data_IF_297876896779
#
_entry.id   IF_297876896779
#
_cell.length_a   1.000
_cell.length_b   1.000
_cell.length_c   1.000
_cell.angle_alpha   90.00
_cell.angle_beta   90.00
_cell.angle_gamma   90.00
#
_symmetry.space_group_name_H-M   'P 1'
#
loop_
_entity.id
_entity.type
_entity.pdbx_description
1 polymer ?
#
# COMPACT_ATOMS: atom_id res chain seq x y z
N UNK A 1 -1.07 6.09 42.39
CA UNK A 1 -0.34 5.81 41.10
C UNK A 1 -1.38 6.24 40.14
N UNK A 2 -0.77 6.66 38.69
CA UNK A 2 -1.14 7.50 37.82
C UNK A 2 -2.15 6.28 37.01
N UNK A 3 -3.24 6.38 36.37
CA UNK A 3 -3.84 5.39 35.85
C UNK A 3 -2.91 5.29 34.51
N UNK A 4 -3.10 3.20 34.78
CA UNK A 4 -1.83 2.30 33.72
C UNK A 4 -2.98 2.42 31.94
N UNK A 5 -3.31 3.15 31.86
CA UNK A 5 -4.36 3.24 30.82
C UNK A 5 -4.25 4.28 29.84
N UNK A 6 -3.04 5.30 30.41
CA UNK A 6 -2.64 6.65 29.61
C UNK A 6 -1.38 5.97 29.37
N UNK A 7 -0.79 6.54 28.14
CA UNK A 7 0.41 6.18 27.96
C UNK A 7 1.02 7.69 28.61
N UNK A 8 2.34 7.87 29.57
CA UNK A 8 3.06 8.28 30.29
C UNK A 8 4.59 8.75 29.41
N UNK A 9 4.90 7.72 28.79
CA UNK A 9 5.95 7.90 28.06
C UNK A 9 6.02 8.73 26.71
N UNK A 10 6.57 9.30 26.82
CA UNK A 10 6.73 10.55 25.46
C UNK A 10 7.90 10.58 25.03
N UNK A 11 8.88 10.42 25.83
CA UNK A 11 10.30 10.67 25.41
C UNK A 11 10.18 10.42 23.86
N UNK A 12 11.44 11.44 23.60
CA UNK A 12 11.97 11.41 21.81
C UNK A 12 13.17 11.70 22.22
N UNK A 13 14.57 10.70 21.36
CA UNK A 13 15.49 10.12 21.18
C UNK A 13 15.48 10.32 19.79
N UNK A 14 16.39 10.55 19.32
CA UNK A 14 17.39 10.65 17.49
C UNK A 14 16.60 9.58 16.84
N UNK A 15 16.94 8.33 17.41
CA UNK A 15 16.55 6.25 17.08
C UNK A 15 15.30 7.01 16.87
N UNK A 16 14.48 7.04 17.74
CA UNK A 16 13.01 6.98 17.83
C UNK A 16 12.79 7.86 17.23
N UNK A 17 12.71 9.32 16.30
CA UNK A 17 12.35 9.75 15.44
C UNK A 17 12.66 8.92 13.94
N UNK A 18 13.85 8.56 14.25
CA UNK A 18 14.22 7.82 12.90
C UNK A 18 13.38 6.95 12.50
N UNK A 19 13.24 5.85 13.89
CA UNK A 19 12.29 4.72 13.61
C UNK A 19 10.69 4.96 13.61
N UNK A 20 10.22 5.81 14.20
CA UNK A 20 8.76 6.71 13.73
C UNK A 20 8.70 7.17 12.17
N UNK A 21 10.02 7.87 11.18
CA UNK A 21 10.25 8.27 10.37
C UNK A 21 9.80 7.01 9.34
N UNK A 22 10.63 5.97 9.45
CA UNK A 22 10.49 4.71 8.90
C UNK A 22 8.84 3.86 8.84
N UNK A 23 8.63 4.20 9.90
CA UNK A 23 7.42 3.52 10.13
C UNK A 23 6.09 4.01 9.47
N UNK A 24 5.91 6.11 9.48
CA UNK A 24 5.30 6.39 8.53
C UNK A 24 6.26 6.31 7.23
N UNK A 25 6.94 6.81 6.50
CA UNK A 25 6.99 6.33 5.59
C UNK A 25 6.73 4.87 4.54
N UNK A 26 6.79 4.00 5.71
CA UNK A 26 6.16 2.61 5.31
C UNK A 26 4.73 2.54 5.27
N UNK A 27 3.63 3.06 5.97
CA UNK A 27 2.37 3.35 5.59
C UNK A 27 2.31 4.32 4.90
N UNK A 28 2.87 5.21 4.11
CA UNK A 28 3.04 6.15 3.04
C UNK A 28 2.88 4.94 1.60
N UNK A 29 3.58 4.35 1.65
CA UNK A 29 3.96 3.10 0.51
C UNK A 29 2.83 2.14 0.71
N UNK A 30 1.89 1.84 1.86
CA UNK A 30 1.28 0.46 1.92
C UNK A 30 -0.34 1.53 1.46
N UNK A 31 -0.17 2.40 2.01
CA UNK A 31 -1.41 3.29 2.05
C UNK A 31 -1.74 3.64 0.33
N UNK A 32 -0.31 4.02 -0.51
CA UNK A 32 -0.66 4.36 -1.79
C UNK A 32 -0.51 3.42 -2.81
N UNK A 33 -0.44 1.99 -2.33
CA UNK A 33 -0.65 0.25 -3.06
C UNK A 33 -2.04 0.19 -3.32
N UNK A 34 -2.50 0.47 -1.89
CA UNK A 34 -4.13 0.34 -1.42
C UNK A 34 -4.99 1.40 -1.96
N UNK A 35 -4.69 2.81 -2.40
CA UNK A 35 -5.70 3.37 -2.93
C UNK A 35 -4.81 3.21 -4.74
N UNK A 36 -3.98 2.83 -5.07
CA UNK A 36 -3.80 2.14 -6.59
C UNK A 36 -4.75 1.32 -7.08
N UNK A 37 -4.76 -0.12 -5.86
CA UNK A 37 -5.34 -0.40 -6.87
C UNK A 37 -6.86 -0.61 -6.45
N UNK A 38 -7.80 -0.04 -5.68
CA UNK A 38 -8.80 0.58 -5.55
C UNK A 38 -9.18 1.05 -6.76
N UNK A 39 -8.26 2.76 -6.69
CA UNK A 39 -8.36 3.02 -8.13
C UNK A 39 -8.46 2.83 -9.58
N UNK A 40 -7.41 1.78 -9.83
CA UNK A 40 -7.75 0.88 -10.79
C UNK A 40 -9.01 0.21 -11.00
N UNK A 41 -9.38 -0.81 -9.77
CA UNK A 41 -10.34 -1.55 -10.07
C UNK A 41 -11.74 -0.66 -10.38
N UNK A 42 -11.55 0.29 -9.83
CA UNK A 42 -13.21 1.53 -10.31
C UNK A 42 -12.93 1.53 -11.98
N UNK A 43 -11.77 2.09 -11.77
CA UNK A 43 -12.17 2.77 -13.45
C UNK A 43 -11.89 1.72 -14.37
N UNK A 44 -11.68 0.07 -13.94
CA UNK A 44 -12.26 -0.94 -14.81
C UNK A 44 -13.35 -1.17 -15.04
N UNK A 45 -14.03 -1.18 -13.93
CA UNK A 45 -15.45 -1.36 -13.69
C UNK A 45 -16.26 -0.09 -14.58
N UNK A 46 -16.02 1.29 -14.44
CA UNK A 46 -16.72 2.39 -15.16
C UNK A 46 -16.21 2.04 -16.47
N UNK A 47 -15.11 1.55 -16.94
CA UNK A 47 -14.83 1.48 -18.40
C UNK A 47 -15.42 0.01 -19.49
N UNK A 48 -15.87 -0.77 -18.16
CA UNK A 48 -16.37 -2.11 -19.06
C UNK A 48 -18.36 -1.51 -18.93
N UNK A 49 -18.40 -1.17 -17.91
CA UNK A 49 -19.63 -0.10 -17.72
C UNK A 49 -20.54 0.71 -18.60
N UNK A 50 -19.62 1.32 -19.07
CA UNK A 50 -19.85 2.56 -19.99
C UNK A 50 -20.11 2.02 -21.31
N UNK A 51 -19.80 1.11 -21.41
CA UNK A 51 -21.12 0.37 -23.41
C UNK A 51 -22.12 -0.02 -23.12
N UNK A 52 -22.57 0.20 -21.93
CA UNK A 52 -24.01 0.22 -21.69
C UNK A 52 -24.86 1.12 -21.36
N UNK A 53 -24.56 2.71 -21.44
CA UNK A 53 -25.25 3.65 -21.58
C UNK A 53 -24.88 4.82 -22.77
N UNK A 54 -25.99 5.31 -23.41
CA UNK A 54 -25.73 6.20 -24.13
C UNK A 54 -25.77 7.68 -24.28
N UNK A 55 -26.62 8.08 -22.90
CA UNK A 55 -26.65 9.51 -22.57
C UNK A 55 -25.89 9.39 -20.79
N UNK A 56 -25.58 11.29 -21.14
CA UNK A 56 -24.20 11.61 -19.98
C UNK A 56 -25.27 11.21 -18.82
N UNK A 57 -26.40 11.65 -18.32
CA UNK A 57 -26.93 11.55 -17.09
C UNK A 57 -26.78 10.25 -16.85
N UNK A 58 -27.29 9.25 -17.95
CA UNK A 58 -27.33 8.14 -16.83
C UNK A 58 -25.53 7.39 -17.09
N UNK A 59 -24.74 7.71 -17.32
CA UNK A 59 -23.84 7.42 -17.46
C UNK A 59 -22.87 8.34 -15.40
N UNK A 60 -23.42 9.51 -15.48
CA UNK A 60 -23.36 9.89 -14.72
C UNK A 60 -23.64 9.44 -13.19
N UNK A 61 -24.70 8.72 -13.38
CA UNK A 61 -25.48 8.27 -12.03
C UNK A 61 -24.58 7.04 -11.74
N UNK A 62 -24.44 6.16 -12.81
CA UNK A 62 -23.55 5.10 -12.64
C UNK A 62 -22.22 4.98 -12.20
N UNK A 63 -21.46 6.35 -12.48
CA UNK A 63 -20.06 6.53 -12.39
C UNK A 63 -19.76 6.49 -11.07
N UNK A 64 -20.71 7.69 -10.47
CA UNK A 64 -21.30 8.15 -9.21
C UNK A 64 -21.34 6.86 -8.15
N UNK A 65 -22.35 6.01 -8.67
CA UNK A 65 -22.64 4.75 -8.04
C UNK A 65 -21.50 3.52 -7.94
N UNK A 66 -20.38 3.67 -8.67
CA UNK A 66 -19.12 3.10 -8.94
C UNK A 66 -18.20 3.39 -7.42
N UNK A 67 -17.95 5.07 -7.55
CA UNK A 67 -17.16 5.74 -6.85
C UNK A 67 -17.70 5.82 -5.22
N UNK A 68 -18.67 5.84 -5.32
CA UNK A 68 -18.89 6.04 -3.36
C UNK A 68 -19.04 4.61 -3.14
N UNK A 69 -18.83 3.27 -3.99
CA UNK A 69 -19.34 2.17 -3.39
C UNK A 69 -17.67 1.73 -2.74
N UNK A 70 -18.37 1.48 -1.00
CA UNK A 70 -16.45 1.24 -0.44
C UNK A 70 -16.05 0.11 -1.27
N UNK A 71 -14.53 -0.40 -1.18
CA UNK A 71 -14.30 -1.18 -1.77
C UNK A 71 -12.98 -1.50 -0.62
N UNK A 72 -12.93 -3.05 -0.40
CA UNK A 72 -11.56 -3.96 0.26
C UNK A 72 -10.44 -4.18 -0.63
N UNK A 73 -9.37 -3.95 0.00
CA UNK A 73 -7.94 -4.11 -0.98
C UNK A 73 -7.88 -5.39 -1.62
N UNK A 74 -8.79 -6.59 -0.72
CA UNK A 74 -9.34 -7.85 -1.83
C UNK A 74 -10.34 -8.00 -2.80
N UNK A 75 -11.54 -6.85 -2.55
CA UNK A 75 -11.84 -7.08 -3.55
C UNK A 75 -11.27 -6.25 -4.62
N UNK A 76 -10.54 -5.21 -4.43
CA UNK A 76 -10.48 -4.37 -5.61
C UNK A 76 -9.37 -5.55 -6.36
N UNK A 77 -8.44 -6.34 -5.58
CA UNK A 77 -7.55 -7.15 -6.50
C UNK A 77 -8.38 -7.91 -7.38
N UNK A 78 -9.30 -8.73 -6.62
CA UNK A 78 -10.43 -9.87 -7.44
C UNK A 78 -10.80 -8.99 -8.63
N UNK A 79 -11.10 -7.85 -8.94
CA UNK A 79 -11.34 -7.36 -10.64
C UNK A 79 -10.48 -7.33 -11.59
N UNK A 80 -9.19 -8.01 -11.46
CA UNK A 80 -8.19 -7.89 -12.37
C UNK A 80 -7.92 -9.39 -13.19
N UNK A 81 -8.91 -9.91 -12.73
CA UNK A 81 -8.90 -11.43 -12.81
C UNK A 81 -7.49 -11.37 -13.79
N UNK A 82 -6.09 -12.51 -13.01
CA UNK A 82 -5.16 -12.22 -12.88
C UNK A 82 -4.59 -13.37 -13.12
N UNK A 83 -3.77 -13.87 -13.51
CA UNK A 83 -3.26 -15.72 -13.46
C UNK A 83 -2.76 -15.73 -12.08
N UNK A 84 -3.15 -16.94 -11.44
CA UNK A 84 -2.71 -17.38 -10.00
C UNK A 84 -1.13 -17.39 -9.25
N UNK A 85 -0.44 -17.16 -10.49
CA UNK A 85 1.01 -16.90 -9.77
C UNK A 85 1.30 -15.30 -9.59
N UNK A 86 0.77 -14.73 -10.42
CA UNK A 86 0.21 -12.56 -10.57
C UNK A 86 -0.49 -12.70 -9.06
N UNK A 87 -1.83 -13.03 -8.51
CA UNK A 87 -2.58 -13.03 -8.00
C UNK A 87 -2.00 -13.26 -6.45
N UNK A 88 -1.33 -14.41 -6.76
CA UNK A 88 -0.05 -14.76 -5.16
C UNK A 88 0.41 -13.75 -4.98
N UNK A 89 1.26 -13.12 -5.62
CA UNK A 89 2.44 -11.37 -5.28
C UNK A 89 1.31 -10.65 -4.92
N UNK A 90 -0.01 -10.34 -5.58
CA UNK A 90 -0.29 -9.19 -5.02
C UNK A 90 -1.13 -9.56 -3.99
N UNK A 91 -1.65 -10.83 -3.40
CA UNK A 91 -2.21 -11.74 -1.48
C UNK A 91 -0.95 -11.39 -0.87
N UNK A 92 0.54 -11.35 -1.06
CA UNK A 92 1.46 -11.29 -0.43
C UNK A 92 1.47 -9.54 -0.19
N UNK A 93 1.32 -8.74 -1.07
CA UNK A 93 1.13 -7.57 -1.01
C UNK A 93 0.70 -6.85 0.13
N UNK A 94 -0.85 -7.19 -0.33
CA UNK A 94 -2.06 -7.36 0.59
C UNK A 94 -2.10 -7.12 2.11
N UNK A 95 -1.80 -8.38 1.94
CA UNK A 95 -1.19 -8.89 3.77
C UNK A 95 0.08 -8.25 4.33
N UNK A 96 0.84 -8.20 3.80
CA UNK A 96 2.02 -6.88 4.26
C UNK A 96 1.04 -5.39 4.44
N UNK A 97 0.82 -4.95 3.38
CA UNK A 97 -0.26 -3.70 3.84
C UNK A 97 -0.88 -3.87 5.31
N UNK A 98 -1.40 -5.22 5.05
CA UNK A 98 -2.45 -4.70 6.52
C UNK A 98 -1.93 -5.16 7.71
N UNK A 99 -0.34 -5.64 7.32
CA UNK A 99 0.22 -5.94 8.62
C UNK A 99 1.03 -4.66 9.29
N UNK A 100 1.59 -4.04 8.00
CA UNK A 100 1.90 -2.51 8.00
C UNK A 100 0.92 -1.57 9.04
N UNK A 101 -0.59 -1.77 8.41
CA UNK A 101 -1.34 -0.60 8.89
C UNK A 101 -1.93 -1.00 10.10
N UNK A 102 -1.78 -2.31 10.86
CA UNK A 102 -2.43 -2.56 11.67
C UNK A 102 -1.80 -2.84 13.17
N UNK A 103 -0.86 -3.84 12.58
CA UNK A 103 -0.19 -5.00 13.75
C UNK A 103 1.42 -4.74 14.42
N UNK A 104 2.04 -4.01 12.73
CA UNK A 104 4.00 -3.59 12.81
C UNK A 104 3.95 -2.30 14.52
N UNK A 105 3.29 -1.98 14.66
CA UNK A 105 3.24 -0.71 15.75
C UNK A 105 2.27 -0.98 16.95
N UNK A 106 1.99 -2.28 17.42
CA UNK A 106 1.67 -2.76 18.58
C UNK A 106 2.69 -2.94 19.47
N UNK A 107 2.08 -2.42 20.31
CA UNK A 107 2.99 -2.68 21.95
C UNK A 107 4.43 -1.48 21.47
N UNK A 108 4.15 -0.92 20.22
CA UNK A 108 5.43 0.18 20.28
C UNK A 108 5.28 1.39 20.47
N UNK A 109 4.54 1.60 21.69
CA UNK A 109 3.94 3.39 22.08
C UNK A 109 4.83 3.88 22.83
N UNK A 110 5.27 5.37 22.70
CA UNK A 110 5.94 5.87 23.29
C UNK A 110 7.40 5.59 22.80
N UNK A 111 8.34 5.35 23.89
CA UNK A 111 10.15 5.16 23.81
C UNK A 111 10.22 3.76 22.92
N UNK A 112 10.24 4.00 21.29
CA UNK A 112 10.24 2.70 21.01
C UNK A 112 11.74 1.90 21.19
N UNK A 113 13.08 2.78 21.60
CA UNK A 113 14.00 2.33 21.55
C UNK A 113 14.14 0.86 22.84
N UNK A 114 13.38 1.42 24.04
CA UNK A 114 13.89 0.25 24.75
C UNK A 114 12.33 -0.86 24.06
N UNK A 115 12.01 -1.06 23.12
CA UNK A 115 10.98 -2.39 23.18
C UNK A 115 11.41 -3.07 21.87
N UNK A 116 12.31 -2.93 21.10
CA UNK A 116 12.17 -3.63 20.02
C UNK A 116 13.69 -3.21 19.55
N UNK A 117 14.60 -4.30 18.84
CA UNK A 117 15.60 -3.83 18.55
C UNK A 117 15.56 -3.58 17.16
N UNK A 118 16.35 -1.81 17.01
CA UNK A 118 16.23 -1.33 15.36
C UNK A 118 16.53 -2.44 14.19
N UNK A 119 17.65 -3.55 14.63
CA UNK A 119 17.79 -4.67 13.21
C UNK A 119 16.25 -5.41 12.78
N UNK A 120 16.01 -5.70 14.07
CA UNK A 120 15.23 -6.78 13.84
C UNK A 120 14.02 -6.34 13.37
N UNK A 121 13.48 -4.81 13.40
CA UNK A 121 12.12 -3.93 13.29
C UNK A 121 12.38 -3.36 11.64
N UNK A 122 13.53 -3.10 11.39
CA UNK A 122 14.24 -3.10 10.16
C UNK A 122 13.97 -3.65 9.24
N UNK A 123 14.60 -5.45 9.48
CA UNK A 123 14.54 -6.24 8.78
C UNK A 123 13.09 -6.82 8.37
N UNK A 124 12.12 -6.65 8.94
CA UNK A 124 10.84 -6.72 9.00
C UNK A 124 10.26 -6.11 8.41
N UNK A 125 10.51 -4.81 8.51
CA UNK A 125 9.77 -3.57 7.11
C UNK A 125 10.28 -3.41 5.92
N UNK A 126 11.80 -4.18 5.74
CA UNK A 126 12.23 -4.12 4.64
C UNK A 126 11.61 -5.60 4.06
N UNK A 127 11.11 -6.53 4.60
CA UNK A 127 10.48 -7.98 3.96
C UNK A 127 9.06 -7.11 3.29
N UNK A 128 8.51 -6.91 4.41
CA UNK A 128 7.02 -6.13 4.45
C UNK A 128 6.92 -5.08 3.07
N UNK A 129 8.00 -4.36 3.08
CA UNK A 129 7.68 -3.32 2.00
C UNK A 129 8.12 -3.29 0.56
N UNK A 130 9.09 -4.92 0.55
CA UNK A 130 9.30 -5.42 -0.78
C UNK A 130 8.30 -6.37 -1.20
N UNK A 131 7.22 -6.86 -0.55
CA UNK A 131 5.91 -7.37 -0.70
C UNK A 131 5.25 -6.46 -1.58
N UNK A 132 5.24 -5.47 -1.14
CA UNK A 132 4.49 -4.34 -1.55
C UNK A 132 4.78 -3.47 -3.13
N UNK A 133 6.46 -3.33 -3.06
CA UNK A 133 6.70 -3.19 -4.20
C UNK A 133 6.62 -3.96 -5.20
N UNK A 134 6.91 -5.08 -4.70
CA UNK A 134 6.60 -6.41 -6.06
C UNK A 134 5.06 -6.06 -6.65
N UNK A 135 3.73 -5.96 -5.52
CA UNK A 135 2.60 -5.99 -5.80
C UNK A 135 2.19 -4.35 -6.53
N UNK A 136 3.32 -3.32 -6.51
CA UNK A 136 3.22 -2.05 -6.96
C UNK A 136 3.42 -1.96 -8.30
N UNK A 137 4.39 -2.98 -8.53
CA UNK A 137 5.33 -3.05 -9.94
C UNK A 137 3.87 -3.49 -10.61
N UNK A 138 3.12 -4.52 -10.51
CA UNK A 138 2.10 -5.12 -11.20
C UNK A 138 0.96 -4.11 -11.47
N UNK A 139 0.85 -3.22 -10.38
CA UNK A 139 -0.51 -2.23 -10.65
C UNK A 139 -0.28 -1.45 -11.47
N UNK A 140 1.37 -1.05 -11.41
CA UNK A 140 1.90 -0.33 -12.48
C UNK A 140 1.74 -0.29 -13.70
N UNK A 141 2.32 -1.69 -13.96
CA UNK A 141 2.11 -2.30 -15.44
C UNK A 141 0.45 -2.31 -15.71
N UNK A 142 -0.25 -2.57 -14.54
CA UNK A 142 -1.91 -2.67 -15.24
C UNK A 142 -2.45 -1.43 -15.56
N UNK A 143 -1.64 -0.72 -14.57
CA UNK A 143 -2.58 1.25 -15.00
C UNK A 143 -1.94 1.41 -16.62
N UNK A 144 -0.41 1.11 -16.78
CA UNK A 144 -0.16 1.85 -18.27
C UNK A 144 -1.12 0.87 -19.05
N UNK A 145 -0.92 -0.84 -19.17
CA UNK A 145 -1.59 -1.32 -19.96
C UNK A 145 -3.51 -0.35 -20.39
N UNK A 146 -4.16 -0.03 -19.20
CA UNK A 146 -5.20 0.34 -18.91
C UNK A 146 -5.21 1.58 -19.86
N UNK A 147 -4.32 2.31 -19.52
CA UNK A 147 -3.96 3.48 -20.40
C UNK A 147 -3.42 3.67 -21.65
N UNK A 148 -3.50 2.48 -22.01
CA UNK A 148 -2.15 2.27 -23.06
C UNK A 148 -0.78 3.48 -22.59
N UNK A 149 -0.24 2.97 -22.29
CA UNK A 149 0.82 3.82 -21.54
C UNK A 149 1.97 2.63 -21.89
N UNK A 150 3.70 3.39 -22.25
CA UNK A 150 4.16 2.41 -22.67
C UNK A 150 4.65 1.80 -21.17
N UNK A 151 5.01 -0.15 -21.17
CA UNK A 151 5.56 -0.43 -20.22
C UNK A 151 6.87 -0.17 -19.63
N UNK A 152 6.99 -0.18 -18.46
CA UNK A 152 8.48 0.08 -17.59
C UNK A 152 9.11 -0.64 -18.32
N UNK A 153 10.70 -0.25 -18.17
CA UNK A 153 11.69 -1.39 -19.09
C UNK A 153 11.99 -2.25 -17.52
N UNK A 154 13.16 -3.45 -17.66
CA UNK A 154 13.24 -4.05 -16.22
C UNK A 154 14.55 -3.05 -15.55
N UNK A 155 15.18 -1.97 -16.15
CA UNK A 155 16.18 -1.23 -15.56
C UNK A 155 15.61 -0.29 -14.33
N UNK A 156 14.24 0.19 -14.93
CA UNK A 156 13.68 1.34 -14.20
C UNK A 156 12.77 0.38 -13.04
N UNK A 157 12.52 -0.44 -13.10
CA UNK A 157 11.85 -1.77 -12.12
C UNK A 157 12.62 -1.62 -11.45
N UNK A 158 13.79 -2.53 -11.45
CA UNK A 158 14.70 -2.70 -10.73
C UNK A 158 15.01 -0.81 -9.44
N UNK A 159 15.32 -0.16 -10.30
CA UNK A 159 15.95 1.00 -9.68
C UNK A 159 14.71 1.69 -9.24
N UNK A 160 13.35 1.60 -9.22
CA UNK A 160 12.06 2.03 -8.75
C UNK A 160 12.34 1.03 -7.35
N UNK A 161 12.59 -0.17 -7.20
CA UNK A 161 12.04 -0.95 -6.26
C UNK A 161 13.58 -0.59 -4.88
N UNK A 162 14.64 -0.25 -5.17
CA UNK A 162 15.66 0.05 -4.77
C UNK A 162 15.31 1.50 -4.51
N UNK A 163 14.94 2.41 -5.07
CA UNK A 163 14.74 3.72 -4.36
C UNK A 163 13.68 3.84 -3.93
N UNK A 164 12.42 2.81 -3.50
CA UNK A 164 11.38 3.03 -2.66
C UNK A 164 11.97 2.27 -1.21
N UNK A 165 13.04 1.17 -1.28
CA UNK A 165 13.60 0.83 -0.24
C UNK A 165 14.54 1.51 0.67
N UNK A 166 15.13 2.31 -0.37
CA UNK A 166 16.28 3.22 0.61
C UNK A 166 15.54 4.71 0.86
N UNK A 167 14.40 4.61 0.37
CA UNK A 167 13.56 6.02 0.60
C UNK A 167 13.22 5.95 2.15
N UNK A 168 12.23 4.28 2.04
CA UNK A 168 11.98 4.09 3.47
C UNK A 168 12.50 4.25 4.49
N UNK A 169 14.24 3.69 4.04
CA UNK A 169 14.82 3.25 5.56
C UNK A 169 16.03 4.40 5.50
N UNK A 170 16.41 4.77 5.22
CA UNK A 170 17.41 5.65 4.99
C UNK A 170 17.25 6.89 6.14
N UNK A 171 18.10 7.31 7.04
CA UNK A 171 18.10 8.32 7.96
C UNK A 171 17.82 9.37 7.67
#
# INVERSE_FOLDING_TARGET
MPPKIFIDDFEKTENSDYLHGVLGRSLIIATRFDSMCTTLSQAMDIKLGAFFYTNNEEFKVFYQKIISKYRTLNTSIKTFILPEEIGEILHKARESRNEIAHSLTKGLEGCIDMKIDNMTLINEIKKLITNIIDGDIIISILTNDFNKDPTPTIQALEKYKNRVLDWVISP
#
